data_IF_307798803189
#
_entry.id   IF_307798803189
#
_cell.length_a   1.000
_cell.length_b   1.000
_cell.length_c   1.000
_cell.angle_alpha   90.00
_cell.angle_beta   90.00
_cell.angle_gamma   90.00
#
_symmetry.space_group_name_H-M   'P 1'
#
loop_
_entity.id
_entity.type
_entity.pdbx_description
1 polymer ?
#
# COMPACT_ATOMS: atom_id res chain seq x y z
N UNK A 1 3.76 19.77 36.02
CA UNK A 1 4.85 19.82 34.95
C UNK A 1 4.46 19.32 33.60
N UNK A 2 3.71 20.74 32.82
CA UNK A 2 2.79 19.93 31.51
C UNK A 2 4.01 19.38 30.76
N UNK A 3 3.12 18.20 29.70
CA UNK A 3 4.14 17.69 28.87
C UNK A 3 4.80 18.80 27.97
N UNK A 4 5.33 18.50 27.99
CA UNK A 4 6.23 20.18 26.57
C UNK A 4 5.83 19.12 25.12
N UNK A 5 4.50 19.26 24.57
CA UNK A 5 4.47 19.07 23.06
C UNK A 5 5.25 19.92 22.34
N UNK A 6 6.21 19.34 21.91
CA UNK A 6 7.45 19.78 21.01
C UNK A 6 6.37 20.43 20.00
N UNK A 7 6.91 21.96 19.79
CA UNK A 7 6.73 22.87 18.74
C UNK A 7 7.40 21.80 17.13
N UNK A 8 7.43 20.78 17.21
CA UNK A 8 7.35 20.03 15.97
C UNK A 8 6.67 19.53 15.26
N UNK A 9 7.10 19.43 13.92
CA UNK A 9 6.71 19.15 12.77
C UNK A 9 6.93 17.39 12.30
N UNK A 10 5.31 16.69 12.56
CA UNK A 10 5.30 15.37 12.89
C UNK A 10 5.66 14.65 12.00
N UNK A 11 5.49 15.25 10.05
CA UNK A 11 6.37 15.07 9.33
C UNK A 11 8.19 14.71 9.25
N UNK A 12 8.59 15.85 10.01
CA UNK A 12 9.90 16.02 10.58
C UNK A 12 10.51 14.50 11.65
N UNK A 13 9.62 14.54 12.42
CA UNK A 13 9.87 14.20 13.65
C UNK A 13 9.39 12.08 13.42
N UNK A 14 8.70 11.81 12.14
CA UNK A 14 8.59 10.45 11.27
C UNK A 14 9.30 10.87 10.38
N UNK A 15 10.16 11.18 9.60
CA UNK A 15 11.39 11.40 9.07
C UNK A 15 12.71 10.96 9.52
N UNK A 16 12.77 11.47 10.93
CA UNK A 16 14.22 11.29 11.56
C UNK A 16 13.76 9.57 12.18
N UNK A 17 12.71 9.75 12.66
CA UNK A 17 12.10 7.64 13.09
C UNK A 17 12.44 6.99 12.07
N UNK A 18 12.24 7.36 10.94
CA UNK A 18 13.01 6.17 9.60
C UNK A 18 14.27 6.50 9.66
N UNK A 19 14.73 7.30 9.95
CA UNK A 19 16.24 7.97 9.91
C UNK A 19 17.43 6.61 10.82
N UNK A 20 16.41 6.60 12.12
CA UNK A 20 16.67 6.10 13.05
C UNK A 20 16.68 4.41 12.87
N UNK A 21 15.75 3.81 12.31
CA UNK A 21 15.76 2.54 11.68
C UNK A 21 16.31 2.11 10.04
N UNK A 22 17.43 0.91 10.57
CA UNK A 22 17.98 0.93 8.95
C UNK A 22 17.33 0.19 7.97
N UNK A 23 15.92 -0.33 8.47
CA UNK A 23 15.36 -1.14 7.22
C UNK A 23 14.96 0.10 6.43
N UNK A 24 14.04 0.96 7.04
CA UNK A 24 13.40 2.47 6.48
C UNK A 24 14.53 3.18 5.80
N UNK A 25 15.72 3.53 6.30
CA UNK A 25 16.73 4.77 6.19
C UNK A 25 17.35 3.54 4.77
N UNK A 26 17.45 2.30 4.74
CA UNK A 26 17.54 1.82 3.31
C UNK A 26 17.01 1.88 2.24
N UNK A 27 15.62 1.32 2.68
CA UNK A 27 14.53 1.92 1.21
C UNK A 27 14.35 3.22 1.10
N UNK A 28 14.67 4.20 1.89
CA UNK A 28 14.20 5.28 1.69
C UNK A 28 15.47 6.09 0.58
N UNK A 29 16.60 6.10 1.21
CA UNK A 29 17.65 6.03 0.37
C UNK A 29 17.91 5.24 -0.95
N UNK A 30 17.19 4.01 -1.08
CA UNK A 30 17.63 3.32 -2.53
C UNK A 30 16.27 3.94 -3.07
N UNK A 31 15.16 4.51 -2.47
CA UNK A 31 13.78 5.31 -3.84
C UNK A 31 14.25 6.50 -3.90
N UNK A 32 15.19 7.20 -3.04
CA UNK A 32 15.55 8.59 -3.54
C UNK A 32 16.56 9.37 -4.64
N UNK A 33 17.54 7.93 -5.13
CA UNK A 33 19.07 7.86 -5.61
C UNK A 33 18.38 7.97 -6.85
N UNK A 34 17.39 6.94 -7.54
CA UNK A 34 17.16 7.43 -9.00
C UNK A 34 15.47 8.36 -9.26
N UNK A 35 15.13 8.60 -8.21
CA UNK A 35 13.98 9.96 -7.95
C UNK A 35 14.68 11.65 -8.36
N UNK A 36 15.80 11.49 -7.73
CA UNK A 36 16.50 12.91 -7.65
C UNK A 36 17.89 12.69 -8.64
N UNK A 37 18.04 11.71 -9.07
CA UNK A 37 19.79 11.66 -10.55
C UNK A 37 19.13 11.78 -11.63
N UNK A 38 19.49 13.01 -12.10
CA UNK A 38 19.19 13.33 -13.64
C UNK A 38 20.04 12.55 -14.49
N UNK A 39 19.32 12.24 -15.66
CA UNK A 39 19.86 11.81 -16.54
C UNK A 39 19.82 13.00 -17.98
N UNK A 40 20.53 12.56 -19.06
CA UNK A 40 20.82 13.29 -20.19
C UNK A 40 20.00 14.47 -20.78
N UNK A 41 18.38 13.89 -20.51
CA UNK A 41 17.12 14.26 -21.42
C UNK A 41 16.21 14.63 -20.31
N UNK A 42 15.97 13.54 -19.42
CA UNK A 42 15.00 13.41 -18.30
C UNK A 42 15.37 14.15 -16.68
N UNK A 43 14.45 14.52 -16.03
CA UNK A 43 14.69 14.84 -14.63
C UNK A 43 15.18 14.10 -13.67
N UNK A 44 14.51 12.48 -14.44
CA UNK A 44 15.20 11.45 -13.17
C UNK A 44 14.96 10.22 -14.34
N UNK A 45 14.88 9.42 -13.61
CA UNK A 45 15.02 7.57 -14.27
C UNK A 45 13.63 7.30 -13.56
N UNK A 46 12.21 7.61 -14.22
CA UNK A 46 10.66 7.40 -13.58
C UNK A 46 10.65 5.95 -13.36
N UNK A 47 10.77 5.10 -14.39
CA UNK A 47 10.48 3.58 -14.24
C UNK A 47 11.16 2.97 -12.92
N UNK A 48 12.40 3.49 -12.70
CA UNK A 48 13.25 3.39 -11.63
C UNK A 48 12.95 3.88 -10.10
N UNK A 49 12.71 5.12 -10.23
CA UNK A 49 12.01 5.36 -9.30
C UNK A 49 10.73 4.77 -8.48
N UNK A 50 9.59 4.72 -9.30
CA UNK A 50 8.33 3.84 -9.50
C UNK A 50 8.74 2.66 -8.88
N UNK A 51 9.43 1.56 -9.56
CA UNK A 51 9.48 0.13 -8.71
C UNK A 51 10.01 0.61 -7.54
N UNK A 52 11.10 1.42 -6.88
CA UNK A 52 12.22 1.66 -5.62
C UNK A 52 10.89 2.24 -4.63
N UNK A 53 9.99 3.20 -5.21
CA UNK A 53 8.46 3.32 -4.34
C UNK A 53 7.52 2.33 -3.71
N UNK A 54 7.33 1.07 -4.81
CA UNK A 54 6.87 0.28 -4.85
C UNK A 54 7.21 -0.54 -3.81
N UNK A 55 8.77 -0.77 -3.75
CA UNK A 55 9.49 -1.84 -2.68
C UNK A 55 9.15 -0.94 -1.14
N UNK A 56 9.76 0.26 -1.22
CA UNK A 56 9.75 1.12 -0.13
C UNK A 56 8.40 1.08 0.39
N UNK A 57 7.14 1.26 0.22
CA UNK A 57 5.89 0.76 0.51
C UNK A 57 5.32 -0.68 1.18
N UNK A 58 6.13 -1.54 -0.01
CA UNK A 58 5.70 -2.98 0.36
C UNK A 58 7.15 -3.53 1.24
N UNK A 59 7.90 -3.08 1.24
CA UNK A 59 9.20 -3.24 2.72
C UNK A 59 8.90 -2.79 3.86
N UNK A 60 8.83 -1.67 4.02
CA UNK A 60 8.75 -0.45 5.13
C UNK A 60 7.87 -0.76 6.13
N UNK A 61 7.51 -1.40 7.40
CA UNK A 61 6.92 -1.42 8.32
C UNK A 61 5.80 -0.23 8.23
N UNK A 62 4.39 -0.12 8.34
CA UNK A 62 3.41 1.14 8.27
C UNK A 62 3.44 1.77 9.28
N UNK A 63 4.39 2.00 10.45
CA UNK A 63 5.15 2.92 11.64
C UNK A 63 5.73 3.84 10.68
N UNK A 64 6.73 3.43 10.13
CA UNK A 64 7.56 3.95 9.75
C UNK A 64 6.93 4.68 8.02
N UNK A 65 7.31 4.22 6.98
CA UNK A 65 6.20 4.64 6.32
C UNK A 65 5.02 5.46 5.64
N UNK A 66 3.85 4.91 6.91
CA UNK A 66 2.58 6.08 6.72
C UNK A 66 2.70 7.14 8.06
N UNK A 67 3.93 7.47 8.77
CA UNK A 67 4.32 8.31 9.82
C UNK A 67 4.92 9.43 8.64
N UNK A 68 5.83 9.03 7.66
CA UNK A 68 6.33 10.22 6.85
C UNK A 68 4.91 10.38 5.66
N UNK A 69 4.08 9.90 5.01
CA UNK A 69 3.24 9.92 4.26
C UNK A 69 1.65 10.66 4.63
N UNK A 70 1.38 10.40 5.77
CA UNK A 70 0.13 10.99 6.45
C UNK A 70 0.50 11.35 7.84
N UNK A 71 1.53 12.31 8.17
CA UNK A 71 1.75 12.82 9.06
C UNK A 71 0.83 14.34 9.26
N UNK A 72 0.21 14.21 10.16
CA UNK A 72 -0.64 15.72 10.72
C UNK A 72 0.02 16.84 10.48
N UNK A 73 0.05 17.86 9.93
CA UNK A 73 0.10 19.36 9.83
C UNK A 73 -0.27 20.37 10.63
N UNK A 74 0.24 21.45 10.62
CA UNK A 74 -0.06 22.42 11.46
C UNK A 74 0.18 24.07 10.81
N UNK A 75 1.82 23.80 9.90
CA UNK A 75 1.81 24.72 9.18
C UNK A 75 2.17 24.57 7.45
N UNK A 76 2.42 25.03 7.11
CA UNK A 76 2.46 25.10 5.36
C UNK A 76 4.33 24.23 5.30
N UNK A 77 5.14 24.55 6.33
CA UNK A 77 6.26 23.72 6.00
C UNK A 77 6.18 22.51 6.25
N UNK A 78 4.97 21.68 7.25
CA UNK A 78 4.85 20.16 7.37
C UNK A 78 4.19 19.88 5.87
N UNK A 79 2.85 20.30 5.09
CA UNK A 79 2.24 20.00 4.66
C UNK A 79 3.10 20.18 3.04
N UNK A 80 4.43 20.81 2.92
CA UNK A 80 5.27 20.52 1.76
C UNK A 80 6.23 19.46 2.12
N UNK A 81 6.07 19.20 3.48
CA UNK A 81 7.29 18.18 3.87
C UNK A 81 6.35 16.73 3.28
N UNK A 82 5.06 16.88 3.72
CA UNK A 82 4.39 15.66 3.52
C UNK A 82 4.40 15.41 1.67
N UNK A 83 3.87 16.17 1.26
CA UNK A 83 3.97 16.46 -0.23
C UNK A 83 5.11 16.17 -1.11
N UNK A 84 6.40 16.43 -0.48
CA UNK A 84 7.47 16.17 -1.25
C UNK A 84 8.37 14.79 -0.67
N UNK A 85 7.34 13.86 0.05
CA UNK A 85 7.77 12.49 0.61
C UNK A 85 8.07 11.63 -0.54
N UNK A 86 7.18 11.81 -1.45
CA UNK A 86 7.32 10.80 -3.16
C UNK A 86 8.45 11.35 -3.96
N UNK A 87 8.84 12.73 -3.98
CA UNK A 87 9.70 13.23 -4.77
C UNK A 87 8.91 13.92 -5.85
N UNK A 88 7.82 14.27 -5.90
CA UNK A 88 6.20 14.40 -6.82
C UNK A 88 7.09 14.87 -8.13
N UNK A 89 8.05 16.03 -8.19
CA UNK A 89 8.91 16.24 -9.96
C UNK A 89 9.46 15.50 -10.74
N UNK A 90 9.66 14.12 -9.54
CA UNK A 90 9.64 12.90 -11.21
C UNK A 90 8.48 11.86 -10.69
N UNK A 91 8.14 11.49 -9.49
CA UNK A 91 7.49 10.27 -9.45
C UNK A 91 5.46 10.52 -10.06
N UNK A 92 5.56 11.98 -9.64
CA UNK A 92 3.92 12.44 -9.94
C UNK A 92 3.69 13.07 -10.95
N UNK A 93 4.72 14.38 -11.48
CA UNK A 93 4.47 15.44 -11.89
C UNK A 93 4.89 14.89 -13.53
N UNK A 94 4.34 15.20 -14.67
CA UNK A 94 4.47 15.23 -16.17
C UNK A 94 4.14 16.43 -17.08
N UNK A 95 5.52 16.25 -18.66
CA UNK A 95 4.65 17.82 -19.01
C UNK A 95 3.57 18.26 -19.15
N UNK A 96 2.67 16.87 -19.09
CA UNK A 96 1.17 16.76 -19.53
C UNK A 96 0.67 16.54 -18.38
N UNK A 97 -1.00 17.05 -18.95
CA UNK A 97 -1.86 16.28 -17.57
C UNK A 97 -2.87 15.49 -18.54
N UNK A 98 -2.38 14.15 -18.96
CA UNK A 98 -3.91 13.52 -19.21
C UNK A 98 -5.06 13.77 -19.01
N UNK A 99 -6.20 13.28 -19.67
CA UNK A 99 -7.40 12.67 -19.17
C UNK A 99 -7.55 11.88 -18.28
N UNK A 100 -8.22 11.89 -17.33
CA UNK A 100 -7.97 10.54 -16.19
C UNK A 100 -8.54 9.56 -16.62
N UNK A 101 -9.71 9.56 -17.27
CA UNK A 101 -9.90 8.36 -18.30
C UNK A 101 -8.95 7.67 -18.51
N UNK A 102 -8.17 8.38 -19.87
CA UNK A 102 -7.10 7.64 -20.30
C UNK A 102 -6.00 7.27 -19.28
N UNK A 103 -5.86 7.61 -18.18
CA UNK A 103 -5.04 7.45 -17.24
C UNK A 103 -5.99 6.53 -16.81
N UNK A 104 -7.18 6.28 -16.43
CA UNK A 104 -7.40 4.97 -16.10
C UNK A 104 -7.43 3.72 -16.60
N UNK A 105 -7.61 3.93 -18.05
CA UNK A 105 -7.34 2.62 -19.18
C UNK A 105 -5.86 2.49 -19.48
N UNK A 106 -5.07 3.33 -19.37
CA UNK A 106 -3.54 3.14 -18.97
C UNK A 106 -3.50 1.96 -17.75
N UNK A 107 -3.71 2.32 -16.44
CA UNK A 107 -3.98 1.50 -15.49
C UNK A 107 -4.39 -0.07 -15.60
N UNK A 108 -5.40 0.17 -16.10
CA UNK A 108 -6.51 -1.20 -16.61
C UNK A 108 -5.68 -2.10 -17.51
N UNK A 109 -4.67 -1.38 -18.15
CA UNK A 109 -3.81 -2.38 -18.89
C UNK A 109 -2.47 -3.26 -17.69
N UNK A 110 -2.15 -2.54 -16.63
CA UNK A 110 -0.92 -3.22 -16.39
C UNK A 110 -1.81 -3.63 -14.79
N UNK A 111 -1.27 -5.02 -14.59
CA UNK A 111 -1.76 -5.68 -13.78
C UNK A 111 -1.27 -5.75 -12.30
N UNK A 112 -0.44 -4.90 -12.27
CA UNK A 112 -0.17 -4.02 -10.84
C UNK A 112 -1.28 -3.64 -10.70
N UNK A 113 -1.10 -2.12 -11.62
CA UNK A 113 -1.95 -0.86 -11.42
C UNK A 113 -3.78 -1.40 -11.22
N UNK A 114 -3.85 -2.03 -12.21
CA UNK A 114 -5.16 -2.37 -12.00
C UNK A 114 -5.44 -2.96 -10.42
N UNK A 115 -4.69 -4.17 -10.21
CA UNK A 115 -5.13 -3.95 -9.29
C UNK A 115 -5.40 -3.72 -7.58
N UNK A 116 -4.29 -2.89 -7.99
CA UNK A 116 -3.90 -1.49 -6.34
C UNK A 116 -5.08 -0.86 -6.72
N UNK A 117 -5.41 -0.12 -8.41
CA UNK A 117 -6.39 0.34 -8.56
C UNK A 117 -8.19 -0.36 -7.78
N UNK A 118 -8.08 -0.81 -8.05
CA UNK A 118 -9.09 -2.48 -7.83
C UNK A 118 -9.61 -2.58 -6.15
N UNK A 119 -8.11 -2.49 -5.38
CA UNK A 119 -8.34 -2.20 -3.62
C UNK A 119 -8.62 -1.03 -3.47
N UNK A 120 -8.33 -0.18 -3.89
CA UNK A 120 -8.68 1.73 -3.48
C UNK A 120 -9.91 1.84 -3.61
N UNK A 121 -10.60 1.80 -4.42
CA UNK A 121 -12.16 1.47 -4.93
C UNK A 121 -12.75 0.59 -3.69
N UNK A 122 -12.71 -0.19 -3.71
CA UNK A 122 -12.98 -1.58 -2.90
C UNK A 122 -13.36 -0.75 -1.02
N UNK A 123 -11.44 -0.63 -0.45
CA UNK A 123 -11.11 -0.79 0.37
C UNK A 123 -11.37 1.06 0.97
N UNK A 124 -11.48 2.26 0.10
CA UNK A 124 -11.64 3.28 0.79
C UNK A 124 -12.87 3.96 -0.25
N UNK A 125 -13.93 2.80 -0.19
CA UNK A 125 -15.26 3.48 -0.29
C UNK A 125 -16.03 4.14 0.60
N UNK A 126 -16.37 5.50 0.13
CA UNK A 126 -17.37 6.30 1.30
C UNK A 126 -19.09 5.83 1.44
N UNK A 127 -19.01 5.47 2.61
CA UNK A 127 -20.27 5.59 3.37
C UNK A 127 -21.03 6.64 4.37
N UNK A 128 -22.09 7.56 3.60
CA UNK A 128 -22.16 8.74 4.47
C UNK A 128 -22.83 8.70 5.43
N UNK A 129 -23.54 7.07 5.71
CA UNK A 129 -24.09 6.61 6.90
C UNK A 129 -23.00 6.09 8.09
N UNK A 130 -21.97 5.55 7.96
CA UNK A 130 -21.30 5.23 8.99
C UNK A 130 -20.40 5.76 9.49
N UNK A 131 -21.01 6.07 10.93
CA UNK A 131 -19.42 6.66 12.06
C UNK A 131 -18.00 7.11 11.30
N UNK A 132 -17.57 6.49 10.54
CA UNK A 132 -15.94 6.41 9.79
C UNK A 132 -15.95 6.92 8.76
N UNK A 133 -17.26 6.85 8.16
CA UNK A 133 -17.21 7.52 6.59
C UNK A 133 -17.05 6.58 5.26
N UNK A 134 -16.34 5.20 6.16
CA UNK A 134 -15.87 4.31 5.19
C UNK A 134 -17.00 3.36 5.18
N UNK A 135 -17.30 2.32 3.94
CA UNK A 135 -18.17 1.61 4.11
C UNK A 135 -17.82 0.00 5.25
N UNK A 136 -16.32 -0.02 4.47
CA UNK A 136 -16.13 -1.56 5.83
C UNK A 136 -15.57 -0.96 7.04
N UNK A 137 -15.97 0.08 7.44
CA UNK A 137 -15.33 0.78 8.85
C UNK A 137 -13.49 0.32 9.42
N UNK A 138 -12.92 0.28 8.23
CA UNK A 138 -11.37 -0.29 8.42
C UNK A 138 -10.49 0.78 7.48
N UNK A 139 -10.06 1.72 8.21
CA UNK A 139 -8.97 2.88 8.00
C UNK A 139 -7.87 2.49 7.56
N UNK A 140 -7.16 1.26 8.29
CA UNK A 140 -6.19 0.58 7.64
C UNK A 140 -6.39 0.01 6.13
N UNK A 141 -7.07 -0.91 6.30
CA UNK A 141 -7.28 -1.23 4.66
C UNK A 141 -6.99 -0.22 3.57
N UNK A 142 -7.99 0.86 3.66
CA UNK A 142 -7.93 2.19 3.09
C UNK A 142 -6.36 2.84 2.44
N UNK A 143 -6.14 3.07 4.02
CA UNK A 143 -4.49 3.02 3.74
C UNK A 143 -3.24 2.78 3.06
N UNK A 144 -3.81 1.46 3.24
CA UNK A 144 -3.00 0.39 2.23
C UNK A 144 -3.08 0.69 1.08
N UNK A 145 -4.46 0.37 0.85
CA UNK A 145 -4.90 0.60 -0.82
C UNK A 145 -4.77 1.92 -1.03
N UNK A 146 -4.50 2.97 -0.86
CA UNK A 146 -4.18 4.30 -1.13
C UNK A 146 -2.47 4.15 -1.35
N UNK A 147 -2.01 3.57 -0.42
CA UNK A 147 -0.08 4.06 -0.40
C UNK A 147 0.55 3.24 -1.59
N UNK A 148 -0.52 1.68 -1.50
CA UNK A 148 -0.29 0.60 -3.00
C UNK A 148 -0.47 1.27 -4.29
N UNK A 149 -0.98 2.48 -4.29
CA UNK A 149 -1.30 2.89 -5.82
C UNK A 149 0.00 3.40 -6.41
N UNK A 150 1.10 4.14 -5.15
CA UNK A 150 2.54 5.02 -5.00
C UNK A 150 3.20 4.11 -5.56
N UNK A 151 3.81 4.60 -6.77
CA UNK A 151 5.05 3.72 -7.63
C UNK A 151 4.10 3.47 -9.45
N UNK A 152 2.81 3.61 -9.04
CA UNK A 152 2.46 2.89 -10.21
C UNK A 152 1.77 4.17 -11.54
N UNK A 153 1.39 3.88 -12.67
CA UNK A 153 0.75 4.72 -13.53
C UNK A 153 -0.10 5.53 -12.66
N UNK A 154 -1.09 5.18 -12.08
CA UNK A 154 -1.91 6.36 -11.36
C UNK A 154 -1.47 6.53 -9.77
N UNK A 155 -0.60 7.27 -10.08
CA UNK A 155 0.49 7.38 -8.04
C UNK A 155 -0.38 9.23 -8.07
N UNK A 156 -1.45 8.48 -6.66
CA UNK A 156 -1.96 9.88 -6.13
C UNK A 156 -0.96 10.52 -5.27
N UNK A 157 -0.99 12.28 -5.37
CA UNK A 157 -0.20 13.21 -4.28
C UNK A 157 -1.25 14.33 -3.99
N UNK A 158 -0.71 14.22 -2.67
CA UNK A 158 -1.49 16.02 -2.03
C UNK A 158 -1.46 17.03 -2.99
N UNK A 159 -2.82 17.76 -3.44
CA UNK A 159 -2.90 18.78 -4.54
C UNK A 159 -2.44 20.04 -3.97
N UNK A 160 -2.86 20.26 -2.32
CA UNK A 160 -2.67 22.10 -1.98
C UNK A 160 -2.42 21.80 -0.59
N UNK A 161 -1.71 22.33 0.03
CA UNK A 161 -1.19 22.73 1.20
C UNK A 161 -2.30 23.35 2.85
N UNK A 162 -3.70 23.43 2.26
CA UNK A 162 -4.59 23.36 3.20
C UNK A 162 -5.37 22.76 3.51
N UNK A 163 -5.31 21.79 2.55
CA UNK A 163 -6.46 20.58 2.91
C UNK A 163 -5.48 18.93 2.60
N UNK A 164 -6.24 17.92 2.88
CA UNK A 164 -6.16 16.60 2.50
C UNK A 164 -6.50 16.28 1.39
N UNK A 165 -6.82 16.97 0.62
CA UNK A 165 -7.72 16.28 -1.01
C UNK A 165 -6.32 15.94 -1.56
N UNK A 166 -6.65 15.06 -2.53
CA UNK A 166 -5.12 14.33 -3.14
C UNK A 166 -6.37 13.85 -4.53
N UNK A 167 -5.21 13.74 -5.57
CA UNK A 167 -5.44 13.57 -6.94
C UNK A 167 -4.20 12.23 -7.43
N UNK A 168 -4.38 11.77 -8.75
CA UNK A 168 -3.09 11.42 -9.46
C UNK A 168 -2.95 12.27 -10.63
N UNK A 169 -1.98 12.33 -11.23
CA UNK A 169 -1.74 13.63 -12.29
C UNK A 169 -2.89 13.73 -13.43
N UNK A 170 -3.87 13.45 -13.39
CA UNK A 170 -4.70 14.36 -14.75
C UNK A 170 -5.71 15.03 -14.32
N UNK A 171 -6.19 15.72 -15.38
CA UNK A 171 -7.59 16.07 -15.32
C UNK A 171 -8.77 15.52 -16.13
N UNK A 172 -9.85 16.54 -16.00
CA UNK A 172 -10.93 15.89 -17.19
C UNK A 172 -11.17 17.26 -17.92
N UNK A 173 -10.21 17.59 -18.80
CA UNK A 173 -10.34 18.66 -20.03
C UNK A 173 -10.59 17.32 -21.36
N UNK A 174 -10.93 17.76 -21.78
CA UNK A 174 -11.37 16.82 -23.65
C UNK A 174 -11.78 15.75 -22.89
N UNK A 175 -13.41 15.56 -21.44
CA UNK A 175 -13.85 14.30 -21.39
C UNK A 175 -15.01 14.20 -22.38
N UNK A 176 -15.35 15.20 -23.35
CA UNK A 176 -16.68 15.13 -24.13
C UNK A 176 -17.90 14.87 -23.22
N UNK A 177 -18.49 13.93 -23.35
CA UNK A 177 -19.69 13.70 -22.99
C UNK A 177 -19.38 12.62 -21.28
N UNK A 178 -18.42 12.08 -21.48
CA UNK A 178 -17.73 11.36 -20.40
C UNK A 178 -17.43 12.18 -18.75
N UNK A 179 -17.56 13.38 -19.16
CA UNK A 179 -16.82 14.57 -18.08
C UNK A 179 -17.61 14.29 -16.73
N UNK A 180 -18.87 13.99 -16.56
CA UNK A 180 -19.47 13.32 -15.75
C UNK A 180 -18.53 12.36 -14.87
N UNK A 181 -18.29 11.21 -15.56
CA UNK A 181 -17.60 10.05 -15.13
C UNK A 181 -16.08 10.19 -14.83
N UNK A 182 -15.87 11.10 -15.79
CA UNK A 182 -14.64 11.49 -15.13
C UNK A 182 -14.48 12.53 -13.97
N UNK A 183 -15.23 13.13 -13.64
CA UNK A 183 -15.51 14.03 -12.24
C UNK A 183 -15.56 12.90 -11.14
N UNK A 184 -16.45 12.02 -11.45
CA UNK A 184 -16.56 10.86 -10.23
C UNK A 184 -15.55 10.54 -10.09
N UNK A 185 -14.71 10.22 -11.14
CA UNK A 185 -13.63 9.10 -11.09
C UNK A 185 -12.68 10.08 -10.10
N UNK A 186 -12.59 11.19 -10.58
CA UNK A 186 -11.16 12.07 -9.76
C UNK A 186 -11.76 12.64 -8.08
N UNK A 187 -13.22 12.89 -7.89
CA UNK A 187 -13.41 13.48 -6.83
C UNK A 187 -13.53 12.01 -5.94
N UNK A 188 -13.27 10.39 -6.39
CA UNK A 188 -13.30 9.40 -5.28
C UNK A 188 -11.82 9.58 -4.78
N UNK A 189 -10.74 10.34 -5.33
CA UNK A 189 -9.54 10.88 -5.19
C UNK A 189 -9.61 11.94 -3.61
N UNK A 190 -10.48 12.98 -4.32
CA UNK A 190 -10.56 14.51 -4.12
C UNK A 190 -11.18 14.87 -2.54
N UNK A 191 -12.61 14.15 -2.76
CA UNK A 191 -13.36 14.49 -1.89
C UNK A 191 -13.95 13.21 -1.48
N UNK A 192 -13.05 12.02 -0.97
CA UNK A 192 -13.60 10.94 -0.02
C UNK A 192 -13.66 10.96 1.21
N UNK A 193 -14.59 11.40 2.02
CA UNK A 193 -14.75 10.87 3.60
C UNK A 193 -14.12 9.97 4.49
N UNK A 194 -13.54 8.74 3.71
CA UNK A 194 -13.19 7.51 3.99
C UNK A 194 -11.90 7.61 4.31
N UNK A 195 -11.07 8.03 3.16
CA UNK A 195 -10.20 8.29 2.92
C UNK A 195 -9.64 9.67 3.78
N UNK A 196 -10.18 10.59 4.18
CA UNK A 196 -9.30 11.79 4.63
C UNK A 196 -9.68 11.40 6.46
N UNK A 197 -11.04 10.73 6.80
CA UNK A 197 -11.10 10.58 8.22
C UNK A 197 -9.89 9.65 8.26
N UNK A 198 -9.45 7.96 7.41
CA UNK A 198 -8.47 7.89 7.65
C UNK A 198 -6.65 8.32 8.10
N UNK A 199 -6.73 9.35 7.03
CA UNK A 199 -6.00 10.21 7.31
C UNK A 199 -5.50 10.71 8.33
N UNK A 200 -6.41 11.50 8.96
CA UNK A 200 -6.60 12.52 9.97
C UNK A 200 -6.35 11.53 11.15
N UNK A 201 -6.81 10.21 11.31
CA UNK A 201 -6.96 9.15 12.37
C UNK A 201 -5.67 8.81 12.28
N UNK A 202 -4.80 8.29 11.47
CA UNK A 202 -3.69 7.69 11.39
C UNK A 202 -2.55 9.37 12.02
N UNK A 203 -2.84 10.64 11.87
CA UNK A 203 -1.76 11.70 11.87
C UNK A 203 -1.97 11.94 13.52
N UNK A 204 -3.32 11.77 13.83
CA UNK A 204 -3.83 11.98 15.62
C UNK A 204 -3.26 11.31 16.21
N UNK A 205 -2.54 9.61 15.67
CA UNK A 205 -2.54 8.66 16.28
C UNK A 205 -3.63 7.91 17.31
N UNK A 206 -4.93 7.99 16.76
CA UNK A 206 -6.03 7.36 17.06
C UNK A 206 -6.04 6.00 16.86
N UNK A 207 -5.09 5.38 15.97
CA UNK A 207 -5.23 3.82 14.99
C UNK A 207 -3.94 3.10 15.75
N UNK A 208 -3.09 3.77 16.39
CA UNK A 208 -1.56 2.97 16.24
C UNK A 208 -1.64 1.70 16.88
N UNK A 209 -2.56 0.85 17.24
CA UNK A 209 -3.09 -0.46 18.12
C UNK A 209 -3.61 -1.40 16.91
N UNK A 210 -4.06 -0.86 16.00
CA UNK A 210 -4.73 -1.57 14.60
C UNK A 210 -3.55 -2.06 13.25
N UNK A 211 -2.26 -1.48 13.27
CA UNK A 211 -1.23 -1.77 12.55
C UNK A 211 0.04 -2.86 13.47
N UNK A 212 -0.07 -3.51 14.51
CA UNK A 212 0.41 -4.79 14.63
C UNK A 212 -0.36 -5.87 13.80
N UNK A 213 0.28 -6.55 12.65
CA UNK A 213 -0.09 -7.86 12.22
C UNK A 213 -0.88 -8.93 13.37
N UNK A 214 -1.85 -9.16 13.64
CA UNK A 214 -2.28 -10.77 14.63
C UNK A 214 -1.16 -11.63 13.84
N UNK A 215 0.15 -11.65 14.67
CA UNK A 215 0.62 -13.25 14.37
C UNK A 215 -0.29 -14.24 14.02
N UNK A 216 -0.51 -14.84 12.86
CA UNK A 216 -1.27 -15.98 12.71
C UNK A 216 -0.75 -17.05 13.83
N UNK A 217 -2.19 -17.39 14.48
CA UNK A 217 -1.95 -17.92 15.72
C UNK A 217 -1.39 -19.63 14.71
N UNK A 218 -0.45 -19.82 15.66
CA UNK A 218 -0.47 -21.16 15.16
C UNK A 218 -1.08 -21.77 15.62
N UNK A 219 -1.65 -22.91 14.86
CA UNK A 219 -2.37 -23.85 15.19
C UNK A 219 -1.86 -24.87 15.83
N UNK A 220 -1.57 -25.41 17.17
CA UNK A 220 -1.05 -26.85 17.44
C UNK A 220 -1.64 -27.65 17.10
N UNK A 221 -0.89 -28.32 16.49
CA UNK A 221 -1.48 -29.57 15.57
C UNK A 221 -1.57 -30.74 16.91
N UNK A 222 -2.41 -31.21 17.31
CA UNK A 222 -2.33 -32.02 18.13
C UNK A 222 -1.96 -33.45 18.04
N UNK A 223 -0.85 -33.58 18.90
CA UNK A 223 0.52 -34.85 18.97
C UNK A 223 -0.45 -35.32 19.48
N UNK A 224 -0.82 -36.92 18.25
CA UNK A 224 -1.25 -37.91 19.11
C UNK A 224 -0.22 -38.81 19.80
N UNK A 225 -0.73 -39.00 20.98
CA UNK A 225 0.15 -39.96 21.83
C UNK A 225 -0.02 -41.62 21.51
N UNK A 226 1.37 -41.99 20.98
CA UNK A 226 1.27 -43.58 21.12
C UNK A 226 2.61 -43.47 21.38
N UNK A 227 2.87 -44.26 22.74
CA UNK A 227 4.15 -44.59 23.79
C UNK A 227 4.00 -46.39 22.98
N UNK A 228 5.41 -46.55 22.54
CA UNK A 228 5.89 -47.96 22.71
C UNK A 228 7.46 -47.66 22.77
N UNK A 229 8.54 -48.50 23.56
CA UNK A 229 9.65 -48.37 23.81
C UNK A 229 10.34 -49.51 22.43
N UNK A 230 11.51 -48.75 22.64
CA UNK A 230 12.94 -49.58 22.77
C UNK A 230 13.04 -50.76 21.65
N UNK A 231 14.22 -50.74 20.47
CA UNK A 231 15.40 -51.37 20.71
C UNK A 231 15.90 -52.41 19.27
N UNK A 232 17.27 -51.69 19.00
CA UNK A 232 17.42 -52.12 17.86
C UNK A 232 17.95 -53.55 17.29
N UNK A 233 18.00 -53.72 16.02
CA UNK A 233 18.78 -54.31 14.96
C UNK A 233 19.47 -55.98 15.08
N UNK A 234 19.26 -56.25 13.75
CA UNK A 234 20.06 -57.72 13.64
C UNK A 234 18.69 -58.34 13.09
N UNK A 235 18.71 -59.69 11.99
CA UNK A 235 19.58 -60.16 10.54
C UNK A 235 19.22 -60.78 9.65
N UNK A 236 19.48 -60.50 8.88
CA UNK A 236 19.37 -61.79 7.19
C UNK A 236 18.32 -62.41 6.72
N UNK A 237 18.51 -62.27 5.30
CA UNK A 237 17.91 -63.23 4.25
C UNK A 237 16.50 -63.62 4.51
N UNK A 238 16.52 -63.33 2.65
CA UNK A 238 15.47 -64.07 1.85
C UNK A 238 14.14 -64.17 1.59
N UNK A 239 13.04 -63.55 0.49
CA UNK A 239 12.70 -64.11 -0.65
C UNK A 239 11.55 -63.26 -0.91
N UNK A 240 12.06 -63.83 -2.13
CA UNK A 240 10.66 -62.74 -2.97
C UNK A 240 8.97 -63.08 -2.83
N UNK A 241 8.27 -61.87 -2.82
CA UNK A 241 6.63 -62.31 -3.04
C UNK A 241 5.74 -60.61 -3.51
N UNK A 242 5.53 -60.43 -4.21
CA UNK A 242 4.64 -59.87 -4.90
C UNK A 242 3.03 -59.78 -4.36
N UNK A 243 2.10 -58.80 -4.04
CA UNK A 243 1.21 -58.86 -4.43
C UNK A 243 0.71 -57.19 -4.51
N UNK A 244 0.18 -57.58 -5.96
CA UNK A 244 -0.63 -56.03 -6.13
C UNK A 244 -1.56 -55.86 -5.24
N UNK A 245 -1.96 -54.06 -5.20
CA UNK A 245 -3.80 -53.52 -5.20
C UNK A 245 -3.43 -52.36 -5.58
N UNK A 246 -3.69 -51.82 -6.87
CA UNK A 246 -4.62 -50.33 -7.11
C UNK A 246 -5.36 -49.89 -5.95
N UNK A 247 -5.12 -48.33 -5.93
CA UNK A 247 -5.51 -47.21 -6.83
C UNK A 247 -5.10 -45.79 -6.11
N UNK A 248 -4.87 -45.32 -7.27
CA UNK A 248 -4.43 -44.02 -7.12
C UNK A 248 -5.44 -42.86 -7.84
N UNK A 249 -5.58 -41.41 -7.37
CA UNK A 249 -6.82 -40.64 -6.92
C UNK A 249 -7.50 -39.98 -8.04
N UNK A 250 -9.19 -39.73 -7.74
CA UNK A 250 -10.01 -39.07 -8.69
C UNK A 250 -9.65 -38.09 -8.56
N UNK A 251 -9.46 -36.39 -8.77
CA UNK A 251 -9.94 -35.25 -8.99
C UNK A 251 -11.01 -35.50 -10.27
N UNK A 252 -12.17 -34.92 -9.91
CA UNK A 252 -13.10 -34.41 -11.33
C UNK A 252 -13.44 -32.92 -11.30
N UNK A 253 -13.28 -32.12 -12.25
CA UNK A 253 -14.03 -30.74 -12.13
C UNK A 253 -15.67 -30.75 -12.72
N UNK A 254 -16.19 -30.04 -12.30
CA UNK A 254 -17.66 -29.53 -12.73
C UNK A 254 -17.85 -28.31 -13.31
N UNK A 255 -17.83 -28.01 -14.57
CA UNK A 255 -17.95 -26.56 -15.56
C UNK A 255 -19.16 -27.43 -16.21
N UNK A 256 -19.98 -26.40 -17.27
CA UNK A 256 -21.24 -26.81 -17.40
C UNK A 256 -22.74 -26.20 -17.17
N UNK A 257 -23.61 -25.46 -17.42
CA UNK A 257 -23.47 -24.88 -18.76
C UNK A 257 -24.08 -23.02 -18.52
#
# INVERSE_FOLDING_TARGET
VEPVLSKGNNCLDAAKACNLNDTCKRFRSAYITPCTSSTSNEICNKRKCHKALRLFFDKVPPKHSYGMLFCSCRDVACTERRRQTIVPVCSYEDREKPNCLNLQESCKKNYICRSRLADFFTNCQPESRSLSGCLKENYADCLLAYSGLIGTVMTPNYIDSSSLSVAPWCDCSNSGNDEEECKKFLNFFQDNICLKNAIQAFGNGTDVNVWQPILPVQTTTATTTTASRLRNTGSETTNNEIPSHNDSPACANLQVR
#
